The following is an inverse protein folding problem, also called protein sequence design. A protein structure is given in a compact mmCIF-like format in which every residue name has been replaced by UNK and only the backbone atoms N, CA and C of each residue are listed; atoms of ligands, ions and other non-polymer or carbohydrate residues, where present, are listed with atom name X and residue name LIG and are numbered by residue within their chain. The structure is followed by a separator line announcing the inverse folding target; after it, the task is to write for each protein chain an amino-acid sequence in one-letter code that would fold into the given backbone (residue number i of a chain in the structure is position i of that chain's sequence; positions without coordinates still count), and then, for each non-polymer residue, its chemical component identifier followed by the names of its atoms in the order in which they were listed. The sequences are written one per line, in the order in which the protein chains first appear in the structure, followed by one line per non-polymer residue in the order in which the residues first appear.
data_IF_399016812430
#
_entry.id   IF_399016812430
#
_cell.length_a   1.000
_cell.length_b   1.000
_cell.length_c   1.000
_cell.angle_alpha   90.00
_cell.angle_beta   90.00
_cell.angle_gamma   90.00
#
_symmetry.space_group_name_H-M   'P 1'
#
loop_
_entity.id
_entity.type
_entity.pdbx_description
1 polymer ?
#
# COMPACT_ATOMS: atom_id res chain seq x y z
N UNK A 1 -6.31 -0.03 -8.67
CA UNK A 1 -6.76 -1.17 -8.22
C UNK A 1 -7.46 -1.30 -7.02
N UNK A 2 -6.79 -0.37 -5.57
CA UNK A 2 -7.64 -0.61 -4.42
C UNK A 2 -8.40 0.25 -4.24
N UNK A 3 -9.29 0.76 -5.38
CA UNK A 3 -10.66 1.92 -4.91
C UNK A 3 -10.11 3.14 -4.90
N UNK A 4 -11.18 4.05 -4.84
CA UNK A 4 -10.95 5.69 -5.35
C UNK A 4 -10.79 5.82 -3.58
N UNK A 5 -11.49 4.82 -2.34
CA UNK A 5 -11.34 5.13 -0.81
C UNK A 5 -10.63 4.07 -0.28
N UNK A 6 -9.71 3.24 -1.26
CA UNK A 6 -9.22 2.18 -0.64
C UNK A 6 -10.03 1.07 -0.41
N UNK A 7 -11.03 1.15 -0.77
CA UNK A 7 -11.93 0.00 0.13
C UNK A 7 -11.86 -1.31 -0.88
N UNK A 8 -11.14 -1.36 -1.75
CA UNK A 8 -10.01 -2.90 -2.66
C UNK A 8 -11.43 -3.10 -3.55
N UNK A 9 -11.05 -3.21 -4.78
CA UNK A 9 -11.74 -3.45 -5.79
C UNK A 9 -11.02 -4.98 -6.67
N UNK A 10 -10.11 -4.60 -7.03
CA UNK A 10 -9.34 -5.58 -8.14
C UNK A 10 -7.89 -6.00 -7.32
N UNK A 11 -7.93 -5.44 -6.02
CA UNK A 11 -6.85 -5.45 -5.02
C UNK A 11 -7.36 -5.18 -3.76
N UNK A 12 -7.15 -6.32 -2.61
CA UNK A 12 -7.43 -6.15 -1.42
C UNK A 12 -7.79 -4.47 -0.56
N UNK A 13 -8.46 -4.43 0.71
CA UNK A 13 -8.55 -3.28 1.15
C UNK A 13 -7.49 -2.43 1.55
N UNK A 14 -7.38 -1.46 1.81
CA UNK A 14 -6.17 -0.85 2.82
C UNK A 14 -6.96 -0.77 4.31
N UNK A 15 -8.01 -1.18 4.61
CA UNK A 15 -8.67 -1.22 5.65
C UNK A 15 -8.11 -2.45 6.62
N UNK A 16 -7.55 -1.67 8.21
CA UNK A 16 -7.03 -2.59 8.77
C UNK A 16 -5.84 -3.12 8.59
N UNK A 17 -5.24 -2.48 7.19
CA UNK A 17 -3.34 -2.73 6.91
C UNK A 17 -2.72 -2.62 8.16
N UNK A 18 -2.50 -1.64 8.89
CA UNK A 18 -1.87 -1.48 9.70
C UNK A 18 -1.68 -2.84 11.11
N UNK A 19 -2.62 -3.66 10.91
CA UNK A 19 -2.87 -4.70 11.68
C UNK A 19 -1.99 -6.43 10.81
N UNK A 20 -1.90 -6.19 9.90
CA UNK A 20 -2.08 -7.37 8.51
C UNK A 20 -0.13 -7.19 8.78
N UNK A 21 0.29 -5.87 8.72
CA UNK A 21 2.07 -5.64 8.32
C UNK A 21 2.39 -4.92 9.01
N UNK A 22 3.53 -4.56 9.17
CA UNK A 22 4.08 -3.22 9.76
C UNK A 22 4.31 -2.59 8.60
N UNK A 23 5.12 -1.37 9.04
CA UNK A 23 5.23 -0.29 7.92
C UNK A 23 6.31 -0.44 6.73
N UNK A 24 7.24 -0.70 7.44
CA UNK A 24 8.46 -1.21 6.46
C UNK A 24 8.08 -2.31 5.67
N UNK A 25 7.28 -3.32 6.10
CA UNK A 25 7.01 -4.51 5.31
C UNK A 25 6.06 -3.83 4.09
N UNK A 26 5.14 -2.76 4.37
CA UNK A 26 4.20 -2.43 3.88
C UNK A 26 5.07 -1.37 2.60
N UNK A 27 6.55 -0.42 2.82
CA UNK A 27 6.65 -0.16 1.94
C UNK A 27 7.50 -0.94 0.88
N UNK A 28 8.19 -1.76 1.60
CA UNK A 28 8.71 -3.19 0.56
C UNK A 28 7.84 -3.67 -0.28
N UNK A 29 6.82 -4.31 -0.20
CA UNK A 29 5.60 -4.42 -1.39
C UNK A 29 5.46 -2.90 -1.88
N UNK A 30 5.16 -2.15 -1.67
CA UNK A 30 5.04 -0.78 -2.56
C UNK A 30 6.45 -0.62 -3.35
N UNK A 31 7.39 -0.80 -2.91
CA UNK A 31 8.96 -0.91 -3.85
C UNK A 31 8.83 -1.94 -4.91
N UNK A 32 8.88 -3.07 -3.94
CA UNK A 32 9.50 -4.51 -4.94
C UNK A 32 8.18 -4.82 -5.87
N UNK A 33 6.94 -4.20 -5.26
CA UNK A 33 5.59 -5.39 -6.14
C UNK A 33 5.55 -6.62 -5.11
N UNK A 34 4.72 -7.04 -5.68
CA UNK A 34 4.30 -8.87 -5.26
C UNK A 34 4.70 -9.91 -6.22
N UNK A 35 5.50 -10.95 -6.08
CA UNK A 35 5.77 -11.94 -6.87
C UNK A 35 4.25 -12.58 -6.98
N UNK A 36 4.08 -12.93 -8.47
CA UNK A 36 2.74 -13.97 -8.40
C UNK A 36 1.25 -13.11 -8.30
N UNK A 37 1.43 -11.65 -8.44
CA UNK A 37 0.17 -11.39 -8.10
C UNK A 37 0.69 -9.64 -9.66
N UNK A 38 -0.70 -8.98 -9.78
CA UNK A 38 -0.56 -7.82 -10.54
C UNK A 38 -0.51 -6.50 -9.86
N UNK A 39 0.33 -6.87 -8.42
CA UNK A 39 0.94 -5.17 -7.66
C UNK A 39 2.48 -5.39 -8.11
N UNK A 40 2.26 -3.95 -9.28
CA UNK A 40 4.31 -3.73 -9.78
C UNK A 40 4.75 -2.82 -8.54
N UNK A 41 6.09 -3.47 -9.09
CA UNK A 41 7.20 -2.76 -8.01
C UNK A 41 6.87 -0.89 -8.32
N UNK A 42 7.07 -0.47 -7.57
CA UNK A 42 7.45 1.78 -7.64
C UNK A 42 8.79 2.11 -7.63
N UNK A 43 9.09 1.03 -7.01
CA UNK A 43 10.96 1.60 -6.76
C UNK A 43 11.80 2.39 -8.04
N UNK A 44 11.26 2.35 -9.20
CA UNK A 44 11.69 2.66 -10.50
C UNK A 44 10.74 4.53 -10.80
N UNK A 45 9.81 4.36 -10.30
CA UNK A 45 8.67 5.69 -10.31
C UNK A 45 8.87 6.38 -9.19
N UNK A 46 8.58 6.18 -7.80
CA UNK A 46 8.98 6.82 -6.87
C UNK A 46 10.12 6.75 -5.95
N UNK A 47 10.08 7.92 -5.17
CA UNK A 47 11.45 8.07 -4.40
C UNK A 47 11.12 7.26 -3.16
N UNK A 48 12.17 6.88 -2.37
CA UNK A 48 11.78 6.43 -0.83
C UNK A 48 10.92 7.20 -0.28
N UNK A 49 11.04 8.71 -0.11
CA UNK A 49 10.40 9.48 0.86
C UNK A 49 9.35 9.48 0.02
N UNK A 50 8.87 9.15 -0.90
CA UNK A 50 7.32 9.30 -1.71
C UNK A 50 6.58 7.60 -1.39
N UNK A 51 7.51 6.61 -1.13
CA UNK A 51 7.31 5.31 -0.81
C UNK A 51 6.53 5.38 0.65
N UNK A 52 7.56 6.22 1.44
CA UNK A 52 6.99 5.60 3.27
C UNK A 52 6.07 6.66 3.11
N UNK A 53 5.65 8.13 2.25
CA UNK A 53 4.59 8.79 2.55
C UNK A 53 3.27 8.14 1.90
N UNK A 54 3.63 7.61 0.99
CA UNK A 54 2.58 6.74 0.26
C UNK A 54 1.70 5.35 1.70
N UNK A 55 3.12 4.75 1.95
CA UNK A 55 2.53 3.87 2.85
C UNK A 55 1.68 3.99 4.14
N UNK A 56 2.61 5.56 4.72
CA UNK A 56 1.70 6.05 5.52
C UNK A 56 0.01 6.75 5.11
N UNK A 57 0.23 7.57 4.82
CA UNK A 57 -1.20 7.87 3.99
C UNK A 57 -2.24 6.32 3.85
N UNK A 58 -1.79 5.36 3.44
CA UNK A 58 -3.06 3.98 3.09
C UNK A 58 -2.96 3.92 4.65
N UNK A 59 -1.64 3.71 5.29
CA UNK A 59 -1.79 3.36 7.15
C UNK A 59 -3.13 4.01 7.64
N UNK A 60 -2.74 5.56 7.55
CA UNK A 60 -2.85 6.14 8.72
C UNK A 60 -4.40 7.19 8.39
N UNK A 61 -4.61 7.43 7.02
CA UNK A 61 -5.82 7.69 6.60
C UNK A 61 -7.10 7.26 5.90
N UNK A 62 -5.99 6.16 4.89
CA UNK A 62 -7.10 5.69 4.22
C UNK A 62 -7.59 4.11 5.24
N UNK A 63 -6.61 3.54 5.72
CA UNK A 63 -6.75 1.72 6.38
C UNK A 63 -7.90 1.81 7.82
N UNK A 64 -8.04 3.82 8.02
CA UNK A 64 -8.51 3.31 9.65
C UNK A 64 -10.26 4.51 9.03
N UNK A 65 -10.26 4.74 7.79
CA UNK A 65 -11.67 4.97 7.55
C UNK A 65 -12.68 4.43 6.58
N UNK A 66 -13.32 3.03 7.37
CA UNK A 66 -14.44 2.38 7.36
C UNK A 66 -15.66 3.05 6.22
#
# INVERSE_FOLDING_TARGET
CHGPSGEGLTAPAFYGIAERMTLEQHEAVIAQGRDGTRMPAFADSLSQDDIEAVARYEREVIGVRN
#
